data_IF_064699007742
#
_entry.id   IF_064699007742
#
_cell.length_a   1.000
_cell.length_b   1.000
_cell.length_c   1.000
_cell.angle_alpha   90.00
_cell.angle_beta   90.00
_cell.angle_gamma   90.00
#
_symmetry.space_group_name_H-M   'P 1'
#
loop_
_entity.id
_entity.type
_entity.pdbx_description
1 polymer ?
#
# COMPACT_ATOMS: atom_id res chain seq x y z
N UNK A 1 5.87 11.91 2.99
CA UNK A 1 5.35 11.36 2.26
C UNK A 1 5.67 9.80 1.81
N UNK A 2 5.47 8.69 1.49
CA UNK A 2 5.93 7.63 1.25
C UNK A 2 4.95 7.02 -0.38
N UNK A 3 5.47 6.91 -1.29
CA UNK A 3 4.68 5.94 -2.34
C UNK A 3 5.27 5.04 -2.67
N UNK A 4 4.34 3.90 -2.66
CA UNK A 4 4.77 2.24 -3.08
C UNK A 4 5.95 1.70 -2.51
N UNK A 5 6.38 2.43 -1.53
CA UNK A 5 7.34 2.07 -0.95
C UNK A 5 7.67 1.35 0.50
N UNK A 6 6.50 1.63 1.08
CA UNK A 6 5.96 0.82 2.74
C UNK A 6 6.03 -0.72 2.45
N UNK A 7 5.43 -1.25 1.40
CA UNK A 7 5.18 -2.64 1.33
C UNK A 7 7.01 -3.06 1.29
N UNK A 8 7.89 -2.49 1.06
CA UNK A 8 9.02 -3.08 0.98
C UNK A 8 10.05 -3.04 1.86
N UNK A 9 9.38 -2.48 3.01
CA UNK A 9 10.14 -2.62 4.54
C UNK A 9 10.16 -3.76 5.08
N UNK A 10 10.96 -4.12 5.58
CA UNK A 10 10.55 -5.32 6.45
C UNK A 10 9.69 -5.23 7.81
N UNK A 11 10.10 -3.96 8.68
CA UNK A 11 9.44 -3.82 9.16
C UNK A 11 8.52 -2.13 8.93
N UNK A 12 7.30 -2.04 8.43
CA UNK A 12 6.61 -0.88 7.98
C UNK A 12 5.88 -0.32 9.12
N UNK A 13 5.64 -1.22 10.23
CA UNK A 13 5.22 -0.22 11.22
C UNK A 13 6.77 0.62 12.17
N UNK A 14 7.53 -0.25 12.34
CA UNK A 14 8.93 0.82 12.39
C UNK A 14 8.77 2.42 11.57
N UNK A 15 8.74 1.58 10.29
CA UNK A 15 8.78 3.20 9.34
C UNK A 15 7.61 4.12 9.42
N UNK A 16 6.37 3.63 10.01
CA UNK A 16 5.36 4.78 9.96
C UNK A 16 5.64 5.45 11.59
N UNK A 17 6.60 4.67 12.25
CA UNK A 17 6.69 5.41 13.56
C UNK A 17 7.90 6.85 13.03
N UNK A 18 8.47 6.40 12.77
CA UNK A 18 9.86 7.09 12.43
C UNK A 18 9.32 8.44 11.30
N UNK A 19 8.30 7.92 10.58
CA UNK A 19 7.68 9.35 9.73
C UNK A 19 6.95 10.28 11.05
N UNK A 20 6.27 9.51 11.88
CA UNK A 20 5.30 9.89 12.65
C UNK A 20 6.74 11.23 13.99
N UNK A 21 7.61 10.61 14.25
CA UNK A 21 8.75 11.27 14.74
C UNK A 21 9.35 12.61 14.59
N UNK A 22 9.25 12.20 13.47
CA UNK A 22 10.16 13.45 12.61
C UNK A 22 8.87 14.40 11.93
N UNK A 23 7.74 14.16 11.88
CA UNK A 23 6.41 15.22 11.60
C UNK A 23 6.63 15.81 12.78
N UNK A 24 5.98 17.32 11.87
CA UNK A 24 5.77 18.16 13.56
C UNK A 24 4.39 18.29 13.98
N UNK A 25 4.18 18.50 14.95
CA UNK A 25 3.26 18.62 15.47
C UNK A 25 1.82 19.41 14.69
N UNK A 26 0.87 18.66 14.01
CA UNK A 26 -0.29 19.03 12.92
C UNK A 26 0.02 18.61 11.41
N UNK A 27 1.73 18.12 11.15
CA UNK A 27 1.88 17.60 9.82
C UNK A 27 1.14 16.12 9.53
N UNK A 28 1.00 16.22 8.15
CA UNK A 28 0.60 15.21 7.55
C UNK A 28 1.90 13.79 7.39
N UNK A 29 0.93 12.69 7.70
CA UNK A 29 1.68 11.93 6.89
C UNK A 29 0.45 10.84 5.62
N UNK A 30 1.18 11.14 4.55
CA UNK A 30 0.87 10.22 3.73
C UNK A 30 1.36 9.00 3.00
N UNK A 31 0.42 7.64 2.72
CA UNK A 31 0.93 6.64 2.69
C UNK A 31 -0.09 6.44 1.33
N UNK A 32 0.98 6.80 -0.25
CA UNK A 32 0.11 6.09 -1.72
C UNK A 32 0.93 4.78 -1.55
N UNK A 33 -0.05 3.21 -1.49
CA UNK A 33 0.61 2.05 -2.12
C UNK A 33 -0.86 1.38 -2.96
N UNK A 34 -0.73 0.51 -2.90
CA UNK A 34 -1.78 -0.40 -3.89
C UNK A 34 -2.76 -1.09 -2.54
N UNK A 35 -3.74 -0.95 -2.78
CA UNK A 35 -4.86 -1.91 -1.66
C UNK A 35 -5.37 -3.16 -2.12
N UNK A 36 -5.86 -3.36 -1.00
CA UNK A 36 -6.82 -4.83 -1.48
C UNK A 36 -8.31 -4.70 -1.92
N UNK A 37 -8.88 -4.56 -2.62
CA UNK A 37 -10.02 -4.53 -2.38
C UNK A 37 -10.81 -5.23 -1.90
N UNK A 38 -12.01 -5.23 -1.20
CA UNK A 38 -13.27 -5.92 -0.43
C UNK A 38 -14.05 -5.98 -1.30
N UNK A 39 -14.59 -5.84 -2.21
CA UNK A 39 -15.62 -6.46 -2.86
C UNK A 39 -15.19 -7.70 -3.64
N UNK A 40 -15.87 -9.02 -3.88
CA UNK A 40 -15.41 -10.59 -4.02
C UNK A 40 -15.03 -10.33 -5.48
N UNK A 41 -16.15 -9.75 -6.45
CA UNK A 41 -15.55 -10.27 -7.29
C UNK A 41 -14.49 -9.14 -8.32
N UNK A 42 -14.80 -8.08 -7.80
CA UNK A 42 -13.90 -7.27 -7.95
C UNK A 42 -12.25 -7.55 -7.98
N UNK A 43 -12.27 -8.27 -6.29
CA UNK A 43 -11.09 -8.59 -5.48
C UNK A 43 -10.03 -9.45 -6.59
N UNK A 44 -10.79 -10.46 -6.76
CA UNK A 44 -10.88 -11.96 -7.61
C UNK A 44 -10.35 -11.61 -8.84
N UNK A 45 -10.38 -10.25 -9.91
CA UNK A 45 -9.95 -10.04 -10.88
C UNK A 45 -9.02 -9.29 -10.85
N UNK A 46 -8.32 -8.21 -10.00
CA UNK A 46 -7.66 -7.39 -9.26
C UNK A 46 -6.29 -7.96 -9.20
N UNK A 47 -6.60 -9.32 -8.11
CA UNK A 47 -5.40 -10.01 -8.10
C UNK A 47 -5.04 -11.29 -9.21
N UNK A 48 -6.22 -11.44 -9.84
CA UNK A 48 -5.92 -12.08 -10.83
C UNK A 48 -5.13 -11.73 -12.17
N UNK A 49 -5.01 -9.79 -12.49
CA UNK A 49 -4.70 -9.09 -13.07
C UNK A 49 -3.30 -9.13 -12.84
N UNK A 50 -3.12 -8.69 -11.39
CA UNK A 50 -1.61 -8.69 -10.67
C UNK A 50 -0.35 -9.87 -10.99
N UNK A 51 -1.28 -11.55 -10.86
CA UNK A 51 -0.33 -12.46 -10.83
C UNK A 51 -0.26 -13.13 -12.60
N UNK A 52 -0.89 -12.61 -13.42
CA UNK A 52 -1.12 -13.28 -14.60
C UNK A 52 -0.99 -12.26 -15.64
N UNK A 53 -1.41 -11.27 -15.74
CA UNK A 53 -1.22 -10.36 -16.97
C UNK A 53 -0.17 -9.09 -16.80
N UNK A 54 -0.04 -8.48 -15.47
CA UNK A 54 1.26 -7.76 -14.77
C UNK A 54 2.15 -8.76 -15.51
N UNK A 55 2.29 -9.94 -15.12
CA UNK A 55 4.49 -10.71 -15.43
C UNK A 55 4.25 -10.64 -16.71
N UNK A 56 3.08 -10.75 -17.23
CA UNK A 56 3.02 -10.97 -19.25
C UNK A 56 3.48 -9.58 -19.86
N UNK A 57 3.18 -8.97 -19.28
CA UNK A 57 3.12 -7.64 -20.28
C UNK A 57 4.38 -6.82 -20.06
N UNK A 58 5.55 -7.49 -18.20
CA UNK A 58 6.41 -7.25 -17.92
C UNK A 58 7.60 -8.23 -18.69
N UNK A 59 7.43 -9.43 -19.43
CA UNK A 59 7.89 -10.15 -20.12
C UNK A 59 8.18 -9.95 -21.65
N UNK A 60 6.86 -9.13 -21.79
CA UNK A 60 6.57 -9.49 -23.51
C UNK A 60 7.13 -7.55 -23.91
N UNK A 61 7.46 -6.76 -22.59
CA UNK A 61 7.47 -5.07 -23.08
C UNK A 61 8.70 -4.73 -22.18
N UNK A 62 9.42 -5.43 -21.22
CA UNK A 62 10.10 -5.19 -20.52
C UNK A 62 11.27 -6.44 -20.29
N UNK A 63 11.13 -7.57 -20.36
CA UNK A 63 11.95 -8.45 -20.56
C UNK A 63 12.08 -8.60 -18.97
N UNK A 64 11.58 -8.70 -17.60
CA UNK A 64 11.50 -8.59 -16.51
C UNK A 64 10.09 -9.22 -16.08
N UNK A 65 10.31 -10.12 -15.68
CA UNK A 65 9.19 -10.71 -15.67
C UNK A 65 9.46 -10.87 -14.34
N UNK A 66 10.49 -11.66 -13.57
CA UNK A 66 10.32 -10.94 -12.17
C UNK A 66 10.04 -10.22 -11.27
N UNK A 67 10.60 -8.89 -11.60
CA UNK A 67 10.22 -7.81 -10.55
C UNK A 67 8.85 -7.38 -11.17
N UNK A 68 7.72 -7.51 -11.99
CA UNK A 68 6.53 -7.29 -11.80
C UNK A 68 5.85 -8.78 -10.94
N UNK A 69 6.32 -9.75 -11.08
CA UNK A 69 5.70 -10.64 -10.42
C UNK A 69 5.74 -10.22 -8.90
N UNK A 70 7.11 -9.42 -8.29
CA UNK A 70 7.35 -9.22 -6.80
C UNK A 70 5.79 -8.47 -6.20
N UNK A 71 5.61 -7.47 -7.12
CA UNK A 71 4.37 -6.61 -6.77
C UNK A 71 3.07 -7.62 -6.39
N UNK A 72 2.72 -8.91 -6.80
CA UNK A 72 1.74 -9.29 -6.75
C UNK A 72 2.40 -10.50 -4.96
N UNK A 73 3.38 -11.02 -5.07
CA UNK A 73 4.28 -11.55 -3.75
C UNK A 73 3.72 -10.38 -2.57
N UNK A 74 4.56 -9.09 -2.93
CA UNK A 74 4.66 -7.93 -2.01
C UNK A 74 3.43 -7.92 -1.00
N UNK A 75 2.11 -8.10 -1.94
CA UNK A 75 0.94 -7.61 -1.64
C UNK A 75 -0.12 -8.49 -0.42
N UNK A 76 0.72 -9.68 -0.86
CA UNK A 76 0.10 -10.83 -0.29
C UNK A 76 0.56 -10.56 1.46
N UNK A 77 1.37 -10.43 1.47
CA UNK A 77 2.07 -10.00 2.86
C UNK A 77 1.70 -8.67 3.69
N UNK A 78 1.66 -7.60 2.74
CA UNK A 78 1.41 -6.58 3.39
C UNK A 78 -0.33 -6.14 3.68
N UNK A 79 -0.36 -5.62 5.13
CA UNK A 79 -1.72 -5.42 5.57
C UNK A 79 -2.78 -4.55 5.04
N UNK A 80 -2.14 -3.81 3.73
CA UNK A 80 -2.20 -3.07 3.19
C UNK A 80 -3.23 -1.62 3.73
N UNK A 81 -4.38 -1.38 3.02
CA UNK A 81 -4.77 0.45 3.82
C UNK A 81 -5.36 0.01 5.22
N UNK A 82 -6.12 -0.94 5.42
CA UNK A 82 -6.79 -0.97 6.61
C UNK A 82 -5.54 -1.58 7.89
N UNK A 83 -4.55 -2.34 7.33
CA UNK A 83 -3.34 -2.79 8.85
C UNK A 83 -2.44 -0.98 8.85
N UNK A 84 -2.06 -0.30 7.33
CA UNK A 84 -1.90 1.10 7.57
C UNK A 84 -2.28 1.79 8.38
N UNK A 85 -3.98 2.18 8.40
CA UNK A 85 -4.62 3.09 9.19
C UNK A 85 -4.98 2.24 10.75
N UNK A 86 -4.66 1.15 11.02
CA UNK A 86 -4.57 0.58 11.87
C UNK A 86 -3.35 1.26 12.99
N UNK A 87 -1.99 1.14 12.33
CA UNK A 87 -1.27 1.14 12.89
C UNK A 87 -0.81 2.96 12.93
N UNK A 88 -1.27 4.10 12.11
CA UNK A 88 -1.28 5.35 12.26
C UNK A 88 -2.25 5.15 13.44
N UNK A 89 -3.41 4.74 14.14
CA UNK A 89 -4.11 5.30 14.98
C UNK A 89 -3.03 4.48 16.49
N UNK A 90 -2.73 3.52 16.45
CA UNK A 90 -1.59 2.90 17.12
C UNK A 90 -0.31 4.17 17.80
N UNK A 91 0.00 4.52 16.76
CA UNK A 91 0.74 5.81 17.13
C UNK A 91 0.42 7.07 17.37
N UNK A 92 -0.99 7.05 17.72
CA UNK A 92 -1.77 8.74 18.05
C UNK A 92 -1.75 9.38 16.75
N UNK A 93 -2.04 9.02 16.09
CA UNK A 93 -2.35 9.98 14.56
C UNK A 93 -3.65 10.92 15.00
N UNK A 94 -3.92 12.05 15.30
CA UNK A 94 -5.46 12.52 15.84
C UNK A 94 -6.46 11.97 14.36
N UNK A 95 -6.17 12.12 13.06
CA UNK A 95 -6.96 12.07 11.93
C UNK A 95 -6.82 10.71 11.54
N UNK A 96 -6.74 9.46 10.74
CA UNK A 96 -6.28 8.63 10.08
C UNK A 96 -8.22 8.68 8.89
N UNK A 97 -7.53 8.86 7.69
CA UNK A 97 -8.56 8.95 6.61
C UNK A 97 -7.83 8.02 5.52
N UNK A 98 -8.77 7.17 5.21
CA UNK A 98 -8.61 6.38 3.73
C UNK A 98 -9.34 6.97 2.41
N UNK A 99 -8.25 7.02 1.30
CA UNK A 99 -9.17 7.12 0.35
C UNK A 99 -8.43 6.15 -0.79
N UNK A 100 -9.56 6.23 -0.93
CA UNK A 100 -9.66 4.45 -1.85
C UNK A 100 -9.86 5.13 -3.26
N UNK A 101 -9.31 4.87 -4.23
CA UNK A 101 -8.95 4.59 -6.15
C UNK A 101 -9.11 3.52 -6.70
N UNK A 102 -10.23 3.38 -7.80
CA UNK A 102 -10.51 2.25 -8.82
C UNK A 102 -10.86 1.33 -8.09
N UNK A 103 -11.68 1.41 -7.10
CA UNK A 103 -12.21 0.24 -6.04
C UNK A 103 -11.67 0.00 -5.06
N UNK A 104 -10.68 0.51 -4.61
CA UNK A 104 -9.62 0.22 -3.81
C UNK A 104 -8.05 -0.23 -4.32
N UNK A 105 -7.99 -0.21 -5.53
CA UNK A 105 -6.75 -0.69 -6.59
C UNK A 105 -5.98 0.08 -5.78
N UNK A 106 -5.48 0.95 -5.91
CA UNK A 106 -4.89 1.87 -5.07
C UNK A 106 -5.51 2.40 -3.79
N UNK A 107 -4.54 3.46 -2.96
CA UNK A 107 -5.06 3.88 -1.45
C UNK A 107 -4.31 4.77 -1.38
N UNK A 108 -4.72 5.81 -0.80
CA UNK A 108 -3.67 7.23 -0.03
C UNK A 108 -4.23 7.04 2.03
N UNK A 109 -3.70 6.80 2.59
CA UNK A 109 -3.59 6.84 3.55
C UNK A 109 -3.00 7.87 4.48
N UNK A 110 -4.18 8.94 4.80
CA UNK A 110 -3.53 10.04 5.15
C UNK A 110 -3.78 9.83 6.90
N UNK A 111 -2.69 10.22 7.70
CA UNK A 111 -2.61 10.39 9.27
C UNK A 111 -2.09 12.03 9.71
N UNK A 112 -2.76 12.53 10.41
CA UNK A 112 -2.28 13.99 11.09
C UNK A 112 -1.47 13.81 12.79
N UNK A 113 -0.65 13.69 13.12
CA UNK A 113 0.58 14.16 14.22
C UNK A 113 -0.05 14.77 14.93
#
# INVERSE_FOLDING_TARGET
TIAYGLRNLTDFEGGLREMYRVAKPGGRMLVLDFGKPSFGPWRWFYFTYLKWMVPMFGRIFCSDAPAYAYIHESLEHYPAQDGVAKVMRDIECREVTIHRILGSAMTINVGVK
#
